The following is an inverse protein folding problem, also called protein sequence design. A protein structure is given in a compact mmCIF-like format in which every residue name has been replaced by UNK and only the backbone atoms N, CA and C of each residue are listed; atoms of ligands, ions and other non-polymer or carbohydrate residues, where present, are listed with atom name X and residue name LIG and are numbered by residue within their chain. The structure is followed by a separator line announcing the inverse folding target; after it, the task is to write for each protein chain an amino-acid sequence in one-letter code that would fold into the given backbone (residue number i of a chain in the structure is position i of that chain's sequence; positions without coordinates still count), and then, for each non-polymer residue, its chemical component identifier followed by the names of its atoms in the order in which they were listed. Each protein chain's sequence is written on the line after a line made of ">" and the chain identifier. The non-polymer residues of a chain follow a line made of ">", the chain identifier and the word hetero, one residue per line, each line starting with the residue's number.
data_IF_757132654112
#
_entry.id   IF_757132654112
#
_cell.length_a   1.000
_cell.length_b   1.000
_cell.length_c   1.000
_cell.angle_alpha   90.00
_cell.angle_beta   90.00
_cell.angle_gamma   90.00
#
_symmetry.space_group_name_H-M   'P 1'
#
loop_
_entity.id
_entity.type
_entity.pdbx_description
1 polymer ?
#
# COMPACT_ATOMS: atom_id res chain seq x y z
N UNK A 1 24.33 10.82 -31.01
CA UNK A 1 25.13 10.70 -29.76
C UNK A 1 23.56 9.97 -29.32
N UNK A 2 23.92 8.27 -29.40
CA UNK A 2 22.82 7.41 -28.70
C UNK A 2 23.03 7.38 -27.31
N UNK A 3 21.88 7.86 -26.43
CA UNK A 3 21.58 8.03 -24.96
C UNK A 3 21.70 6.67 -24.93
N UNK A 4 22.60 5.62 -23.58
CA UNK A 4 22.70 4.39 -23.34
C UNK A 4 21.41 4.32 -22.54
N UNK A 5 20.10 3.28 -22.88
CA UNK A 5 18.68 3.19 -22.55
C UNK A 5 19.55 2.48 -21.13
N UNK A 6 19.94 2.80 -20.25
CA UNK A 6 20.31 2.27 -18.71
C UNK A 6 18.91 1.52 -18.50
N UNK A 7 19.12 0.01 -19.06
CA UNK A 7 18.32 -1.37 -18.27
C UNK A 7 17.68 -0.83 -16.84
N UNK A 8 16.54 -1.26 -16.75
CA UNK A 8 15.62 -1.00 -16.18
C UNK A 8 15.90 -1.91 -15.08
N UNK A 9 16.51 -1.24 -13.51
CA UNK A 9 17.32 -1.68 -12.76
C UNK A 9 16.46 -2.57 -11.95
N UNK A 10 15.90 -4.33 -12.22
CA UNK A 10 15.35 -4.81 -11.66
C UNK A 10 15.18 -4.82 -9.96
N UNK A 11 14.66 -4.63 -8.84
CA UNK A 11 15.30 -4.45 -7.47
C UNK A 11 15.22 -6.03 -7.33
N UNK A 12 16.33 -6.45 -6.49
CA UNK A 12 16.65 -7.57 -5.74
C UNK A 12 15.46 -7.59 -4.91
N UNK A 13 14.87 -8.88 -5.17
CA UNK A 13 13.49 -10.03 -4.15
C UNK A 13 14.32 -10.65 -2.82
N UNK A 14 13.79 -10.41 -1.85
CA UNK A 14 11.83 -10.17 -1.68
C UNK A 14 11.93 -8.56 -1.82
N UNK A 15 11.27 -7.85 -2.60
CA UNK A 15 10.97 -6.26 -2.68
C UNK A 15 9.56 -5.79 -1.85
N UNK A 16 9.44 -5.00 -0.87
CA UNK A 16 7.73 -4.72 -0.91
C UNK A 16 7.67 -3.20 -1.04
N UNK A 17 6.60 -2.85 -1.80
CA UNK A 17 6.57 -1.24 -1.89
C UNK A 17 5.08 -0.93 -1.05
N UNK A 18 5.11 0.50 -0.03
CA UNK A 18 4.24 0.84 0.66
C UNK A 18 3.77 2.39 0.35
N UNK A 19 2.71 2.89 0.65
CA UNK A 19 2.65 4.19 0.54
C UNK A 19 3.57 4.86 1.86
N UNK A 20 4.93 4.94 1.96
CA UNK A 20 5.41 5.28 3.20
C UNK A 20 5.12 6.47 4.07
N UNK A 21 4.55 7.20 3.07
CA UNK A 21 4.62 8.67 3.54
C UNK A 21 2.93 8.78 3.69
N UNK A 22 1.95 8.16 3.08
CA UNK A 22 0.62 8.22 3.31
C UNK A 22 0.91 7.73 4.93
N UNK A 23 1.18 6.47 4.90
CA UNK A 23 1.01 5.87 6.05
C UNK A 23 1.94 6.28 7.51
N UNK A 24 2.83 7.01 7.35
CA UNK A 24 3.70 7.70 8.49
C UNK A 24 2.63 8.94 8.92
N UNK A 25 1.97 9.96 8.06
CA UNK A 25 0.89 11.01 8.12
C UNK A 25 -0.49 10.39 9.15
N UNK A 26 -0.77 8.89 8.52
CA UNK A 26 -2.08 8.21 9.41
C UNK A 26 -1.66 7.47 10.46
N UNK A 27 -0.72 7.32 10.88
CA UNK A 27 -0.06 6.98 12.10
C UNK A 27 0.01 8.01 13.30
N UNK A 28 1.09 8.95 12.18
CA UNK A 28 0.96 10.06 13.36
C UNK A 28 -0.22 10.73 13.44
N UNK A 29 -1.03 11.09 13.05
CA UNK A 29 -2.28 11.31 13.15
C UNK A 29 -3.22 10.84 14.30
N UNK A 30 -3.53 9.60 13.77
CA UNK A 30 -3.85 8.35 14.69
C UNK A 30 -3.43 8.59 16.15
N UNK A 31 -2.16 8.53 16.45
CA UNK A 31 -1.45 8.90 17.97
C UNK A 31 -1.87 10.04 18.50
N UNK A 32 -1.54 10.96 17.57
CA UNK A 32 -1.83 12.45 17.62
C UNK A 32 -3.20 12.64 18.40
N UNK A 33 -4.23 11.81 17.58
CA UNK A 33 -5.98 12.26 18.06
C UNK A 33 -6.26 10.91 19.21
N UNK A 34 -5.84 9.77 19.16
CA UNK A 34 -5.24 9.27 20.34
C UNK A 34 -5.37 9.99 21.51
N UNK A 35 -3.96 10.58 22.04
CA UNK A 35 -3.29 10.78 22.90
C UNK A 35 -4.95 12.27 23.28
N UNK A 36 -4.82 13.05 22.32
CA UNK A 36 -5.37 14.30 22.54
C UNK A 36 -7.03 13.92 23.26
N UNK A 37 -7.64 12.55 22.62
CA UNK A 37 -9.00 12.23 23.34
C UNK A 37 -8.64 11.95 24.75
N UNK A 38 -8.12 11.22 24.60
CA UNK A 38 -7.53 10.29 26.21
C UNK A 38 -7.40 11.03 27.05
N UNK A 39 -6.02 12.43 26.77
CA UNK A 39 -5.70 13.07 27.84
C UNK A 39 -7.66 14.02 28.23
N UNK A 40 -8.04 14.38 26.80
CA UNK A 40 -9.70 15.26 27.58
C UNK A 40 -10.24 14.36 28.31
N UNK A 41 -10.42 13.11 28.07
CA UNK A 41 -11.10 12.04 29.00
C UNK A 41 -10.29 12.25 30.43
N UNK A 42 -9.29 11.87 30.53
CA UNK A 42 -8.25 12.14 32.16
C UNK A 42 -8.56 13.50 32.92
N UNK A 43 -8.52 14.86 31.92
CA UNK A 43 -8.28 15.66 32.65
C UNK A 43 -9.85 16.26 32.97
N UNK A 44 -10.77 15.78 32.30
CA UNK A 44 -12.20 16.44 32.78
C UNK A 44 -12.72 15.69 34.34
N UNK A 45 -12.80 16.51 35.25
CA UNK A 45 -12.93 15.96 36.39
C UNK A 45 -14.55 15.83 37.15
N UNK A 46 -15.64 16.18 35.85
CA UNK A 46 -17.28 16.31 36.10
C UNK A 46 -17.59 14.36 35.44
N UNK A 47 -16.69 14.15 34.36
CA UNK A 47 -17.24 12.68 34.22
C UNK A 47 -17.32 11.42 34.82
N UNK A 48 -18.06 10.76 35.07
CA UNK A 48 -17.66 9.51 35.70
C UNK A 48 -16.84 8.50 34.75
N UNK A 49 -16.52 7.81 35.51
CA UNK A 49 -15.78 6.37 34.91
C UNK A 49 -16.15 5.68 33.51
N UNK A 50 -17.32 5.45 33.56
CA UNK A 50 -18.10 5.16 32.32
C UNK A 50 -18.20 5.90 30.95
N UNK A 51 -17.54 7.23 31.55
CA UNK A 51 -17.67 7.85 30.05
C UNK A 51 -16.81 8.55 29.88
N UNK A 52 -15.71 8.18 30.62
CA UNK A 52 -14.23 7.99 30.48
C UNK A 52 -13.88 6.94 30.02
N UNK A 53 -14.49 5.88 30.01
CA UNK A 53 -14.30 4.48 29.26
C UNK A 53 -14.97 4.67 27.70
N UNK A 54 -15.76 5.17 27.79
CA UNK A 54 -16.55 5.55 26.33
C UNK A 54 -15.52 6.49 25.33
N UNK A 55 -15.40 7.96 26.14
CA UNK A 55 -14.17 8.34 25.17
C UNK A 55 -12.81 7.51 24.48
N UNK A 56 -12.20 7.28 25.91
CA UNK A 56 -11.03 5.95 25.51
C UNK A 56 -11.21 4.91 24.63
N UNK A 57 -12.29 4.28 24.31
CA UNK A 57 -13.18 3.45 23.82
C UNK A 57 -13.22 3.88 22.21
N UNK A 58 -13.72 5.13 21.99
CA UNK A 58 -14.11 6.13 20.60
C UNK A 58 -12.45 6.52 20.17
N UNK A 59 -11.48 7.04 21.04
CA UNK A 59 -10.35 6.71 20.50
C UNK A 59 -9.44 6.14 20.17
N UNK A 60 -9.95 4.82 20.68
CA UNK A 60 -9.34 3.59 20.19
C UNK A 60 -10.15 3.22 19.00
N UNK A 61 -11.13 3.09 18.87
CA UNK A 61 -12.05 2.58 17.51
C UNK A 61 -11.58 3.62 16.42
N UNK A 62 -12.00 4.83 16.63
CA UNK A 62 -11.31 6.16 15.20
C UNK A 62 -9.58 5.79 15.24
N UNK A 63 -8.63 5.47 16.24
CA UNK A 63 -7.10 5.28 15.84
C UNK A 63 -7.35 3.96 14.92
N UNK A 64 -8.14 2.91 15.25
CA UNK A 64 -7.59 1.86 14.79
C UNK A 64 -7.93 2.16 13.20
N UNK A 65 -9.15 2.56 12.62
CA UNK A 65 -9.53 3.00 11.43
C UNK A 65 -8.42 3.43 10.78
N UNK A 66 -7.79 4.39 11.66
CA UNK A 66 -6.28 4.69 10.90
C UNK A 66 -5.16 4.14 10.25
N UNK A 67 -4.83 3.18 11.52
CA UNK A 67 -4.08 2.15 11.12
C UNK A 67 -4.77 1.21 10.15
N UNK A 68 -5.90 0.73 10.10
CA UNK A 68 -6.62 -0.33 8.85
C UNK A 68 -5.71 0.79 7.53
N UNK A 69 -6.23 1.87 7.64
CA UNK A 69 -5.83 2.41 6.14
C UNK A 69 -4.75 2.57 5.96
N UNK A 70 -3.64 2.70 7.25
CA UNK A 70 -2.14 2.51 6.46
C UNK A 70 -1.39 0.86 6.33
N UNK A 71 -2.86 0.06 6.33
CA UNK A 71 -1.74 -1.16 5.90
C UNK A 71 -1.64 -1.78 4.73
N UNK A 72 -2.00 -1.12 3.83
CA UNK A 72 -1.93 -1.49 2.47
C UNK A 72 -0.35 -1.77 1.58
N UNK A 73 -0.13 -2.71 1.18
CA UNK A 73 1.56 -2.78 0.67
C UNK A 73 1.36 -3.84 -0.32
N UNK A 74 2.28 -3.99 -1.06
CA UNK A 74 2.63 -4.89 -2.39
C UNK A 74 4.08 -6.11 -1.89
N UNK A 75 4.26 -6.92 -1.95
CA UNK A 75 5.21 -7.61 -1.74
C UNK A 75 5.85 -8.26 -2.97
N UNK A 76 6.68 -8.28 -3.40
CA UNK A 76 7.25 -9.00 -4.62
C UNK A 76 8.41 -10.42 -4.22
N UNK A 77 8.19 -11.09 -4.68
CA UNK A 77 9.50 -12.12 -4.31
C UNK A 77 9.70 -13.40 -5.25
N UNK A 78 10.36 -13.94 -5.66
CA UNK A 78 10.63 -15.33 -6.18
C UNK A 78 9.46 -16.06 -7.25
N UNK A 79 8.18 -16.08 -6.68
CA UNK A 79 7.32 -16.88 -6.80
C UNK A 79 5.86 -16.05 -7.23
N UNK A 80 5.59 -15.19 -7.13
CA UNK A 80 4.98 -14.25 -7.35
C UNK A 80 5.10 -12.88 -6.73
N UNK A 81 3.94 -12.31 -6.43
CA UNK A 81 3.04 -11.14 -6.04
C UNK A 81 2.10 -11.56 -5.05
N UNK A 82 2.11 -10.69 -3.60
CA UNK A 82 1.13 -10.69 -2.33
C UNK A 82 0.49 -9.16 -2.43
N UNK A 83 -0.36 -8.89 -2.83
CA UNK A 83 -1.03 -7.78 -2.62
C UNK A 83 -2.27 -7.56 -1.46
N UNK A 84 -1.45 -6.79 -0.47
CA UNK A 84 -2.45 -6.15 1.02
C UNK A 84 -3.22 -5.12 1.20
N UNK A 85 -4.29 -5.45 0.54
CA UNK A 85 -5.32 -4.23 0.68
C UNK A 85 -5.94 -3.86 2.12
N UNK A 86 -6.87 -2.99 2.30
CA UNK A 86 -6.98 -2.60 3.29
C UNK A 86 -7.85 -4.19 4.10
N UNK A 87 -8.85 -4.91 3.87
CA UNK A 87 -9.49 -5.26 4.27
C UNK A 87 -8.83 -7.29 4.02
N UNK A 88 -8.36 -7.10 2.54
CA UNK A 88 -7.89 -8.27 1.64
C UNK A 88 -6.82 -8.57 1.87
N UNK A 89 -6.09 -9.99 1.18
CA UNK A 89 -5.20 -10.09 0.80
C UNK A 89 -5.27 -11.09 -0.18
N UNK A 90 -4.43 -11.22 -1.47
CA UNK A 90 -4.10 -12.11 -2.63
C UNK A 90 -3.59 -12.35 -3.01
N UNK A 91 -2.94 -13.80 -3.13
CA UNK A 91 -1.35 -13.83 -3.76
C UNK A 91 -1.43 -13.89 -5.08
N UNK A 92 -0.82 -13.70 -5.89
CA UNK A 92 -0.65 -13.99 -6.82
C UNK A 92 0.51 -14.38 -7.67
N UNK A 93 0.62 -15.90 -8.40
CA UNK A 93 1.70 -15.75 -9.48
C UNK A 93 1.97 -14.95 -10.06
N UNK A 94 3.31 -14.71 -10.90
CA UNK A 94 4.06 -13.93 -11.58
C UNK A 94 3.30 -14.27 -12.85
N UNK A 95 2.80 -15.69 -13.53
CA UNK A 95 1.91 -15.64 -15.02
C UNK A 95 0.63 -15.12 -14.90
N UNK A 96 0.15 -15.02 -13.81
CA UNK A 96 -1.17 -14.29 -13.26
C UNK A 96 -1.34 -13.04 -13.75
N UNK A 97 -0.31 -12.12 -13.88
CA UNK A 97 0.26 -10.51 -13.93
C UNK A 97 0.47 -10.59 -15.25
N UNK A 98 -0.55 -10.25 -16.13
CA UNK A 98 -0.75 -9.74 -17.33
C UNK A 98 -0.47 -8.16 -17.70
N UNK A 99 -0.12 -7.14 -16.67
CA UNK A 99 0.27 -5.50 -16.78
C UNK A 99 -0.14 -5.39 -15.47
N UNK A 100 0.84 -4.73 -14.99
CA UNK A 100 0.98 -3.60 -14.54
C UNK A 100 0.51 -2.16 -14.87
N UNK A 101 -0.88 -0.96 -14.44
CA UNK A 101 -0.84 -0.09 -14.80
C UNK A 101 -1.32 0.73 -13.83
N UNK A 102 -0.58 2.23 -13.81
CA UNK A 102 -0.43 3.65 -13.44
C UNK A 102 -0.87 4.62 -14.79
N UNK A 103 -2.30 4.97 -14.61
CA UNK A 103 -2.59 5.76 -15.53
C UNK A 103 -2.58 7.15 -14.46
N UNK A 104 -2.48 8.73 -15.57
CA UNK A 104 -2.73 9.92 -15.14
C UNK A 104 -3.70 9.98 -14.37
N UNK A 105 -4.02 10.06 -13.57
CA UNK A 105 -5.43 10.47 -12.82
C UNK A 105 -5.61 8.88 -11.99
N UNK A 106 -5.24 8.10 -11.98
CA UNK A 106 -5.51 6.65 -11.03
C UNK A 106 -4.79 6.93 -9.85
N UNK A 107 -5.39 6.56 -8.80
CA UNK A 107 -5.50 7.17 -7.38
C UNK A 107 -4.39 5.53 -6.89
N UNK A 108 -4.05 4.74 -7.44
CA UNK A 108 -3.25 3.98 -6.78
C UNK A 108 -3.06 2.55 -8.58
N UNK A 109 -1.77 2.00 -8.26
CA UNK A 109 -1.69 0.60 -9.38
C UNK A 109 -2.70 -0.47 -9.36
N UNK A 110 -3.16 -0.67 -10.50
CA UNK A 110 -4.12 -2.08 -11.36
C UNK A 110 -3.20 -2.63 -12.02
N UNK A 111 -3.79 -4.27 -11.80
CA UNK A 111 -2.90 -5.54 -11.78
C UNK A 111 -3.98 -5.66 -12.98
N UNK A 112 -3.71 -5.97 -14.31
CA UNK A 112 -4.81 -6.60 -15.22
C UNK A 112 -3.88 -7.88 -15.20
N UNK A 113 -4.96 -8.96 -14.71
CA UNK A 113 -4.95 -10.68 -14.63
C UNK A 113 -5.10 -11.32 -15.51
N UNK A 114 -4.56 -12.89 -15.87
CA UNK A 114 -4.65 -13.33 -16.87
C UNK A 114 -6.48 -14.50 -16.87
N UNK A 115 -7.18 -14.11 -15.91
CA UNK A 115 -8.80 -14.23 -15.19
C UNK A 115 -9.70 -13.28 -15.94
N UNK A 116 -9.14 -12.32 -16.90
CA UNK A 116 -9.39 -10.73 -17.57
C UNK A 116 -9.93 -9.83 -16.15
N UNK A 117 -9.77 -9.85 -14.96
CA UNK A 117 -10.15 -9.36 -14.35
C UNK A 117 -8.82 -8.28 -13.27
N UNK A 118 -9.51 -7.21 -13.16
CA UNK A 118 -8.06 -5.78 -12.51
C UNK A 118 -7.85 -6.11 -11.21
N UNK A 119 -7.22 -5.97 -10.63
CA UNK A 119 -7.02 -6.05 -8.94
C UNK A 119 -6.08 -4.90 -8.70
N UNK A 120 -6.81 -3.89 -7.99
CA UNK A 120 -6.36 -2.78 -7.37
C UNK A 120 -5.16 -3.34 -6.27
N UNK A 121 -4.24 -2.23 -6.43
CA UNK A 121 -2.82 -2.61 -5.86
C UNK A 121 -2.60 -1.22 -4.94
N UNK A 122 -3.51 -1.38 -3.97
CA UNK A 122 -3.15 0.03 -2.89
C UNK A 122 -1.96 0.28 -2.02
N UNK A 123 -1.16 -0.70 -2.19
CA UNK A 123 -0.12 -0.23 -1.83
C UNK A 123 1.23 0.32 -2.79
N UNK A 124 0.85 1.15 -3.59
CA UNK A 124 1.63 1.82 -4.40
C UNK A 124 0.48 2.91 -4.63
N UNK A 125 0.86 3.82 -4.87
CA UNK A 125 -0.61 5.65 -4.79
C UNK A 125 0.21 6.73 -4.57
N UNK A 126 0.35 7.15 -6.06
CA UNK A 126 0.62 8.47 -6.36
C UNK A 126 0.39 9.66 -5.39
N UNK A 127 -0.62 9.80 -4.74
CA UNK A 127 -0.66 10.82 -3.23
C UNK A 127 0.05 11.67 -3.19
N UNK A 128 0.42 11.78 -2.04
CA UNK A 128 1.84 12.95 -1.79
C UNK A 128 2.84 12.14 -2.21
N UNK A 129 2.91 11.35 -2.63
CA UNK A 129 4.87 10.56 -3.23
C UNK A 129 4.58 10.27 -4.30
N UNK A 130 4.04 11.37 -5.72
CA UNK A 130 4.00 10.55 -7.23
C UNK A 130 4.67 10.13 -7.85
N UNK A 131 6.34 10.71 -7.56
CA UNK A 131 7.98 10.50 -8.25
C UNK A 131 7.95 9.00 -7.57
N UNK A 132 7.64 9.17 -6.22
CA UNK A 132 7.75 7.27 -6.00
C UNK A 132 7.02 6.35 -6.52
N UNK A 133 5.58 6.49 -6.25
CA UNK A 133 4.53 5.50 -6.88
C UNK A 133 5.00 5.36 -8.25
N UNK A 134 5.20 6.20 -9.20
CA UNK A 134 5.62 6.26 -11.14
C UNK A 134 6.94 5.14 -10.53
N UNK A 135 7.98 5.26 -9.85
CA UNK A 135 9.19 4.24 -9.93
C UNK A 135 8.60 3.22 -9.34
N UNK A 136 7.81 2.84 -8.22
CA UNK A 136 8.00 1.39 -7.50
C UNK A 136 6.57 1.24 -8.76
N UNK A 137 6.06 1.53 -9.91
CA UNK A 137 5.02 0.87 -10.47
C UNK A 137 5.70 0.53 -11.39
N UNK A 138 6.77 1.65 -12.07
CA UNK A 138 7.93 0.79 -12.85
C UNK A 138 8.45 -0.70 -12.81
N UNK A 139 8.90 -0.58 -11.61
CA UNK A 139 9.67 -1.61 -10.80
C UNK A 139 8.99 -3.32 -11.33
N UNK A 140 7.55 -2.92 -10.52
CA UNK A 140 6.76 -3.63 -10.28
C UNK A 140 6.15 -4.11 -11.73
N UNK A 141 6.48 -3.46 -12.82
CA UNK A 141 5.90 -3.69 -14.27
C UNK A 141 7.49 -4.30 -14.91
N UNK A 142 8.72 -4.04 -14.55
CA UNK A 142 9.94 -4.67 -15.01
C UNK A 142 9.83 -5.89 -14.27
N UNK A 143 9.28 -6.34 -13.27
CA UNK A 143 9.56 -7.44 -12.46
C UNK A 143 8.58 -8.73 -13.05
N UNK A 144 7.21 -8.03 -13.16
CA UNK A 144 6.11 -8.96 -14.18
C UNK A 144 6.62 -9.29 -15.50
N UNK A 145 7.23 -8.06 -16.36
CA UNK A 145 7.92 -8.82 -17.50
C UNK A 145 8.93 -9.48 -17.53
N UNK A 146 10.01 -9.55 -16.74
CA UNK A 146 10.69 -10.45 -16.41
C UNK A 146 10.13 -11.84 -16.05
N UNK A 147 9.27 -11.90 -15.49
CA UNK A 147 9.11 -12.99 -14.78
C UNK A 147 7.29 -13.98 -15.25
N UNK A 148 6.78 -12.88 -15.90
CA UNK A 148 5.80 -13.27 -16.14
C UNK A 148 5.95 -14.38 -17.16
N UNK A 149 5.16 -14.58 -18.01
CA UNK A 149 4.94 -15.48 -19.15
C UNK A 149 5.65 -15.38 -20.19
N UNK A 150 6.51 -15.00 -20.20
CA UNK A 150 7.70 -14.61 -21.58
C UNK A 150 9.10 -15.19 -21.09
N UNK A 151 8.98 -16.75 -21.07
CA UNK A 151 9.74 -17.73 -20.79
C UNK A 151 9.74 -18.37 -20.50
N UNK A 152 8.90 -18.92 -21.83
CA UNK A 152 8.51 -20.01 -22.84
C UNK A 152 8.81 -20.25 -24.37
N UNK A 153 9.65 -20.04 -24.94
CA UNK A 153 10.02 -20.66 -25.99
C UNK A 153 9.84 -20.32 -27.58
N UNK A 154 11.03 -19.64 -28.03
CA UNK A 154 11.38 -19.85 -29.47
C UNK A 154 12.77 -20.61 -29.36
#
# INVERSE_FOLDING_TARGET
>A
MAESAAQPVTPDLPVTFRPTRTRVVLLGVGIAMFATITAIALLLENLGPGERASFVFTAVLLSSVLVLLSRPKVVADETGVTVVNLTTTRRLEWAQILRVNLRPGDPWVFLDLSDGTSLPALGIQPGIARQQAIGDARALRALADTRGTGAHDH
#
